data_IF_210675455367
#
_entry.id   IF_210675455367
#
_cell.length_a   1.000
_cell.length_b   1.000
_cell.length_c   1.000
_cell.angle_alpha   90.00
_cell.angle_beta   90.00
_cell.angle_gamma   90.00
#
_symmetry.space_group_name_H-M   'P 1'
#
loop_
_entity.id
_entity.type
_entity.pdbx_description
1 polymer ?
#
# COMPACT_ATOMS: atom_id res chain seq x y z
N UNK A 1 7.85 -57.23 -65.21
CA UNK A 1 6.71 -57.57 -63.64
C UNK A 1 7.58 -56.59 -62.88
N UNK A 2 6.99 -55.38 -62.86
CA UNK A 2 7.30 -54.60 -61.64
C UNK A 2 6.53 -54.09 -60.43
N UNK A 3 6.83 -54.42 -59.63
CA UNK A 3 6.14 -54.35 -58.44
C UNK A 3 6.33 -52.68 -57.93
N UNK A 4 5.04 -52.47 -57.83
CA UNK A 4 4.61 -50.88 -57.05
C UNK A 4 4.56 -51.16 -55.74
N UNK A 5 5.13 -50.70 -54.67
CA UNK A 5 5.00 -50.16 -53.42
C UNK A 5 4.49 -49.17 -52.80
N UNK A 6 3.57 -49.45 -52.45
CA UNK A 6 2.73 -48.37 -51.92
C UNK A 6 3.21 -47.90 -50.16
N UNK A 7 3.74 -46.44 -50.29
CA UNK A 7 3.80 -46.06 -49.00
C UNK A 7 2.24 -45.35 -48.07
N UNK A 8 1.94 -45.89 -47.09
CA UNK A 8 0.73 -45.37 -46.73
C UNK A 8 1.45 -44.73 -45.32
N UNK A 9 1.62 -43.30 -45.62
CA UNK A 9 1.85 -42.38 -44.61
C UNK A 9 0.50 -42.41 -43.76
N UNK A 10 1.10 -42.82 -42.21
CA UNK A 10 0.28 -42.75 -40.73
C UNK A 10 0.52 -41.12 -40.70
N UNK A 11 -0.83 -40.10 -41.08
CA UNK A 11 -0.48 -39.01 -40.39
C UNK A 11 -1.20 -38.85 -39.01
N UNK A 12 -0.10 -38.56 -37.98
CA UNK A 12 -0.08 -38.70 -36.73
C UNK A 12 -0.90 -37.03 -36.23
N UNK A 13 -2.18 -36.72 -35.87
CA UNK A 13 -2.11 -35.60 -35.69
C UNK A 13 -2.11 -35.57 -33.89
N UNK A 14 -1.37 -35.08 -33.91
CA UNK A 14 -1.53 -34.91 -32.01
C UNK A 14 -2.15 -33.67 -31.13
N UNK A 15 -3.52 -34.14 -30.78
CA UNK A 15 -4.24 -32.80 -30.20
C UNK A 15 -3.69 -32.56 -29.16
N UNK A 16 -3.30 -31.40 -29.23
CA UNK A 16 -2.48 -30.53 -27.94
C UNK A 16 -4.18 -30.17 -27.23
N UNK A 17 -4.42 -30.63 -25.84
CA UNK A 17 -5.35 -30.62 -25.10
C UNK A 17 -4.96 -29.15 -24.59
N UNK A 18 -5.43 -28.05 -24.91
CA UNK A 18 -4.70 -26.91 -24.16
C UNK A 18 -6.10 -27.17 -22.25
N UNK A 19 -4.87 -27.72 -21.49
CA UNK A 19 -6.01 -27.31 -20.60
C UNK A 19 -5.62 -25.77 -20.03
N UNK A 20 -6.87 -25.42 -19.97
CA UNK A 20 -7.14 -23.84 -19.38
C UNK A 20 -6.99 -24.59 -17.77
N UNK A 21 -6.27 -24.38 -17.44
CA UNK A 21 -5.98 -24.38 -15.63
C UNK A 21 -7.01 -23.16 -15.21
N UNK A 22 -8.18 -23.67 -14.83
CA UNK A 22 -9.38 -22.55 -14.01
C UNK A 22 -9.18 -22.24 -13.27
N UNK A 23 -8.38 -20.76 -13.21
CA UNK A 23 -8.74 -20.30 -11.31
C UNK A 23 -9.08 -21.23 -10.24
N UNK A 24 -8.55 -21.27 -9.53
CA UNK A 24 -8.98 -22.49 -8.04
C UNK A 24 -9.45 -21.11 -7.56
N UNK A 25 -11.09 -21.16 -7.21
CA UNK A 25 -11.22 -20.46 -6.34
C UNK A 25 -12.02 -21.19 -5.27
N UNK A 26 -11.79 -20.44 -3.80
CA UNK A 26 -12.30 -20.92 -2.53
C UNK A 26 -12.75 -20.19 -1.50
N UNK A 27 -13.66 -20.95 -0.74
CA UNK A 27 -15.14 -19.88 -0.55
C UNK A 27 -14.60 -20.01 1.13
N UNK A 28 -14.61 -18.72 1.53
CA UNK A 28 -14.23 -18.56 3.27
C UNK A 28 -15.67 -18.17 3.59
N UNK A 29 -15.94 -18.12 5.14
CA UNK A 29 -16.99 -17.91 5.88
C UNK A 29 -16.62 -16.07 6.48
N UNK A 30 -17.52 -15.43 6.55
CA UNK A 30 -17.50 -14.20 7.38
C UNK A 30 -18.72 -14.60 8.60
N UNK A 31 -18.84 -13.61 9.36
CA UNK A 31 -19.29 -13.40 10.41
C UNK A 31 -20.92 -12.81 9.32
N UNK A 32 -21.33 -12.22 8.41
CA UNK A 32 -22.52 -11.94 7.56
C UNK A 32 -22.54 -12.43 6.47
N UNK A 33 -21.39 -12.65 5.87
CA UNK A 33 -22.04 -13.44 4.28
C UNK A 33 -20.69 -14.71 3.85
N UNK A 34 -20.61 -15.22 3.07
CA UNK A 34 -19.43 -16.22 2.49
C UNK A 34 -19.57 -15.50 1.34
N UNK A 35 -17.70 -15.42 1.58
CA UNK A 35 -17.04 -15.00 -0.03
C UNK A 35 -16.24 -15.72 -0.74
N UNK A 36 -15.91 -15.92 -1.50
CA UNK A 36 -15.23 -16.22 -2.72
C UNK A 36 -13.71 -15.54 -2.64
N UNK A 37 -12.50 -16.45 -2.94
CA UNK A 37 -11.09 -16.06 -3.06
C UNK A 37 -10.26 -16.72 -4.44
N UNK A 38 -9.96 -15.90 -5.13
CA UNK A 38 -9.59 -16.21 -6.48
C UNK A 38 -8.40 -15.52 -6.31
N UNK A 39 -7.20 -16.98 -7.14
CA UNK A 39 -6.02 -16.22 -7.22
C UNK A 39 -6.01 -15.48 -8.74
N UNK A 40 -5.90 -14.36 -8.88
CA UNK A 40 -5.43 -13.65 -10.28
C UNK A 40 -4.40 -13.91 -11.10
N UNK A 41 -3.16 -13.69 -10.15
CA UNK A 41 -2.04 -13.84 -10.88
C UNK A 41 -1.31 -14.32 -9.28
N UNK A 42 -0.02 -14.73 -9.69
CA UNK A 42 0.97 -15.95 -8.90
C UNK A 42 2.53 -15.26 -9.94
N UNK A 43 3.60 -15.28 -8.93
CA UNK A 43 4.87 -15.85 -9.46
C UNK A 43 5.51 -14.20 -9.39
N UNK A 44 5.18 -13.23 -8.57
CA UNK A 44 5.77 -11.87 -8.20
C UNK A 44 6.25 -12.02 -6.74
N UNK A 45 7.92 -11.28 -6.86
CA UNK A 45 8.49 -11.33 -5.98
C UNK A 45 8.21 -10.39 -4.78
N UNK A 46 8.05 -10.07 -4.04
CA UNK A 46 7.76 -9.28 -2.44
C UNK A 46 6.77 -8.55 -3.25
N UNK A 47 5.74 -8.70 -3.77
CA UNK A 47 4.94 -7.22 -4.44
C UNK A 47 4.30 -6.28 -3.25
N UNK A 48 4.31 -5.34 -3.51
CA UNK A 48 3.62 -4.05 -2.71
C UNK A 48 2.82 -3.06 -2.66
N UNK A 49 2.24 -2.97 -3.97
CA UNK A 49 0.97 -2.24 -4.07
C UNK A 49 0.59 -2.46 -5.45
N UNK A 50 -0.41 -2.55 -5.71
CA UNK A 50 -1.27 -2.65 -6.69
C UNK A 50 -2.47 -1.66 -6.99
N UNK A 51 -2.38 -0.92 -8.51
CA UNK A 51 -3.01 -0.23 -9.06
C UNK A 51 -4.23 -0.61 -10.09
N UNK A 52 -5.45 -0.34 -10.47
CA UNK A 52 -6.07 -0.60 -11.49
C UNK A 52 -6.10 0.64 -12.83
N UNK A 53 -5.92 0.50 -13.55
CA UNK A 53 -6.09 1.35 -14.77
C UNK A 53 -7.58 1.25 -15.67
N UNK A 54 -7.67 2.33 -16.44
CA UNK A 54 -8.91 2.24 -17.04
C UNK A 54 -9.23 1.43 -17.67
N UNK A 55 -8.03 0.64 -18.56
CA UNK A 55 -8.66 -0.01 -19.39
C UNK A 55 -8.62 -1.39 -19.29
N UNK A 56 -8.14 -2.03 -17.63
CA UNK A 56 -8.40 -3.16 -17.44
C UNK A 56 -6.98 -4.35 -16.71
N UNK A 57 -5.65 -2.95 -17.54
CA UNK A 57 -4.72 -3.29 -16.55
C UNK A 57 -4.57 -3.43 -15.12
N UNK A 58 -3.97 -4.22 -14.28
CA UNK A 58 -3.56 -4.49 -13.07
C UNK A 58 -1.63 -4.19 -12.91
N UNK A 59 -1.62 -3.10 -12.33
CA UNK A 59 -0.17 -2.74 -11.94
C UNK A 59 0.20 -3.27 -11.06
N UNK A 60 1.25 -3.85 -10.74
CA UNK A 60 1.78 -4.51 -9.37
C UNK A 60 3.44 -3.90 -9.26
N UNK A 61 3.75 -3.28 -8.17
CA UNK A 61 5.37 -3.32 -8.03
C UNK A 61 5.55 -4.42 -6.88
N UNK A 62 6.44 -4.10 -7.65
CA UNK A 62 7.82 -5.53 -6.93
C UNK A 62 8.56 -4.65 -5.88
N UNK A 63 8.87 -4.77 -4.57
CA UNK A 63 9.91 -4.32 -4.00
C UNK A 63 11.24 -3.98 -4.34
N UNK A 64 11.92 -5.40 -5.39
CA UNK A 64 12.54 -5.34 -5.50
C UNK A 64 13.46 -4.43 -7.26
N UNK A 65 11.98 -3.10 -7.62
CA UNK A 65 12.20 -1.97 -8.02
C UNK A 65 11.77 -2.29 -9.85
N UNK A 66 10.71 -3.20 -10.27
CA UNK A 66 9.66 -3.65 -11.20
C UNK A 66 8.59 -3.35 -11.11
N UNK A 67 8.07 -2.92 -12.34
CA UNK A 67 6.79 -2.84 -12.30
C UNK A 67 6.01 -3.60 -12.84
N UNK A 68 5.23 -4.47 -12.68
CA UNK A 68 4.42 -5.98 -13.33
C UNK A 68 3.22 -4.86 -13.91
N UNK A 69 2.24 -5.85 -14.71
CA UNK A 69 1.51 -5.92 -15.72
C UNK A 69 0.58 -6.97 -15.25
N UNK A 70 -0.54 -6.96 -14.56
CA UNK A 70 -1.25 -8.31 -15.15
C UNK A 70 -2.27 -7.48 -16.21
N UNK A 71 -2.49 -7.78 -17.05
CA UNK A 71 -3.42 -8.11 -18.27
C UNK A 71 -4.32 -9.21 -19.06
N UNK A 72 -5.47 -9.11 -18.66
CA UNK A 72 -6.27 -10.03 -19.29
C UNK A 72 -6.13 -11.11 -18.06
N UNK A 73 -6.19 -10.98 -17.01
CA UNK A 73 -6.34 -11.94 -15.75
C UNK A 73 -4.85 -12.60 -15.88
N UNK A 74 -3.41 -12.34 -16.48
CA UNK A 74 -2.18 -12.80 -17.10
C UNK A 74 -1.31 -12.00 -16.68
N UNK A 75 0.14 -12.80 -15.52
CA UNK A 75 1.00 -11.54 -15.35
C UNK A 75 1.75 -11.67 -16.64
N UNK A 76 2.42 -10.23 -17.00
CA UNK A 76 2.81 -10.19 -18.23
C UNK A 76 4.51 -10.70 -17.81
N UNK A 77 5.16 -10.97 -18.89
CA UNK A 77 6.65 -11.36 -18.74
C UNK A 77 7.42 -10.29 -18.42
N UNK A 78 7.24 -9.52 -19.12
CA UNK A 78 7.72 -7.76 -19.12
C UNK A 78 7.74 -7.17 -18.20
N UNK A 79 8.65 -6.84 -17.23
CA UNK A 79 7.95 -5.31 -16.82
C UNK A 79 8.44 -4.09 -17.57
N UNK A 80 7.79 -3.15 -16.68
CA UNK A 80 7.36 -1.90 -17.23
C UNK A 80 8.77 -0.79 -17.21
N UNK A 81 9.01 -0.23 -18.43
CA UNK A 81 10.41 0.22 -18.84
C UNK A 81 10.30 1.53 -18.28
N UNK A 82 11.29 2.85 -17.91
CA UNK A 82 11.60 3.78 -17.51
C UNK A 82 11.14 4.28 -16.01
N UNK A 83 11.40 3.11 -15.28
CA UNK A 83 11.25 3.69 -13.96
C UNK A 83 12.74 4.31 -13.31
N UNK A 84 12.75 5.02 -12.31
CA UNK A 84 14.25 5.76 -12.00
C UNK A 84 15.01 4.83 -11.52
N UNK A 85 16.27 4.73 -10.66
CA UNK A 85 17.09 3.78 -9.84
C UNK A 85 16.40 3.52 -8.79
N UNK A 86 15.88 2.35 -8.03
CA UNK A 86 15.86 2.17 -7.08
C UNK A 86 16.40 2.11 -6.13
N UNK A 87 16.49 2.12 -4.81
CA UNK A 87 17.51 1.64 -3.95
C UNK A 87 16.69 0.40 -3.28
N UNK A 88 17.08 -0.80 -3.49
CA UNK A 88 16.80 -2.03 -2.50
C UNK A 88 17.79 -2.21 -1.84
N UNK A 89 17.09 -2.06 -0.14
CA UNK A 89 17.43 -2.60 0.87
C UNK A 89 16.40 -2.06 2.39
N UNK A 90 16.67 -3.05 2.63
CA UNK A 90 16.04 -3.34 3.85
C UNK A 90 14.24 -3.69 3.50
N UNK A 91 13.63 -2.06 4.01
CA UNK A 91 12.26 -2.17 3.52
C UNK A 91 11.99 -1.28 2.73
N UNK A 92 13.28 -0.93 2.40
CA UNK A 92 13.00 0.35 0.98
C UNK A 92 13.12 -0.28 -0.71
N UNK A 93 12.39 -0.06 -1.71
CA UNK A 93 12.06 -0.76 -2.91
C UNK A 93 11.65 0.12 -3.71
N UNK A 94 10.64 0.08 -4.85
CA UNK A 94 9.84 0.11 -5.38
C UNK A 94 8.31 0.05 -4.72
N UNK A 95 7.57 0.86 -3.96
CA UNK A 95 6.81 0.72 -3.19
C UNK A 95 5.54 0.86 -3.23
N UNK A 96 4.49 2.37 -3.11
CA UNK A 96 3.03 2.26 -3.38
C UNK A 96 3.31 2.96 -5.20
N UNK A 97 2.07 2.77 -5.73
CA UNK A 97 1.51 3.42 -6.77
C UNK A 97 -0.06 3.65 -6.65
N UNK A 98 0.02 5.13 -7.52
CA UNK A 98 -1.23 5.57 -7.64
C UNK A 98 -1.39 6.13 -8.76
N UNK A 99 -2.37 5.65 -9.85
CA UNK A 99 -2.85 6.64 -10.83
C UNK A 99 -3.69 7.72 -10.15
N UNK A 100 -3.55 8.60 -11.27
CA UNK A 100 -4.04 10.16 -10.90
C UNK A 100 -5.71 10.03 -10.83
N UNK A 101 -6.36 10.77 -10.56
CA UNK A 101 -7.82 10.51 -10.75
C UNK A 101 -7.93 10.71 -11.63
N UNK A 102 -7.78 11.87 -12.58
CA UNK A 102 -8.23 11.45 -14.11
C UNK A 102 -7.07 10.85 -15.15
N UNK A 103 -6.73 9.81 -14.94
CA UNK A 103 -5.66 9.21 -15.30
C UNK A 103 -5.96 8.63 -17.05
N UNK A 104 -7.30 8.61 -17.29
CA UNK A 104 -8.12 8.78 -18.58
C UNK A 104 -7.46 9.13 -19.47
N UNK A 105 -7.49 10.72 -18.99
CA UNK A 105 -7.45 12.02 -19.93
C UNK A 105 -5.33 12.26 -19.68
N UNK A 106 -5.13 12.01 -18.77
CA UNK A 106 -3.61 12.84 -18.85
C UNK A 106 -2.30 11.52 -18.18
N UNK A 107 -2.70 9.76 -18.41
CA UNK A 107 -2.01 8.94 -18.34
C UNK A 107 -1.43 9.11 -17.38
N UNK A 108 -1.03 10.26 -16.03
CA UNK A 108 -0.09 10.31 -14.99
C UNK A 108 -0.20 8.99 -13.83
N UNK A 109 1.09 8.06 -13.76
CA UNK A 109 0.79 7.37 -12.65
C UNK A 109 2.04 7.62 -11.40
N UNK A 110 1.75 7.57 -10.52
CA UNK A 110 2.83 8.02 -9.22
C UNK A 110 2.74 7.10 -8.53
N UNK A 111 4.09 7.13 -8.33
CA UNK A 111 5.09 5.86 -7.39
C UNK A 111 6.01 6.64 -6.18
N UNK A 112 6.30 5.88 -5.21
CA UNK A 112 6.83 5.91 -4.30
C UNK A 112 8.07 4.92 -4.28
N UNK A 113 9.47 5.54 -3.97
CA UNK A 113 10.56 4.32 -4.10
C UNK A 113 11.02 5.14 -3.14
N UNK A 114 12.47 4.16 -2.01
CA UNK A 114 13.59 4.14 -1.67
C UNK A 114 14.76 4.71 -2.62
N UNK A 115 15.40 5.82 -2.77
CA UNK A 115 16.77 6.30 -3.82
C UNK A 115 17.57 6.64 -2.74
N UNK A 116 18.91 6.72 -3.13
CA UNK A 116 20.07 7.51 -2.84
C UNK A 116 19.52 9.43 -3.14
N UNK A 117 20.37 9.62 -2.15
CA UNK A 117 20.25 11.39 -1.40
C UNK A 117 21.89 11.54 -0.59
N UNK A 118 22.20 12.82 -0.43
CA UNK A 118 23.27 13.10 0.03
C UNK A 118 22.68 12.48 1.55
N UNK A 119 23.74 11.64 1.98
CA UNK A 119 24.09 11.69 3.47
C UNK A 119 23.28 9.88 3.69
N UNK A 120 22.23 9.33 2.73
CA UNK A 120 22.31 8.22 2.56
C UNK A 120 21.06 7.82 1.30
N UNK A 121 19.49 7.82 1.89
CA UNK A 121 18.84 6.97 1.19
C UNK A 121 17.31 7.76 1.83
N UNK A 122 16.51 7.77 1.14
CA UNK A 122 14.58 8.37 1.80
C UNK A 122 14.00 7.88 0.65
N UNK A 123 12.30 7.95 1.23
CA UNK A 123 11.37 8.04 0.50
C UNK A 123 11.76 9.09 -0.96
N UNK A 124 11.19 8.77 -1.88
CA UNK A 124 11.41 9.47 -3.16
C UNK A 124 9.68 9.14 -3.68
N UNK A 125 9.13 10.79 -4.10
CA UNK A 125 7.79 10.23 -4.73
C UNK A 125 8.11 11.08 -6.49
N UNK A 126 7.54 10.22 -6.93
CA UNK A 126 7.55 10.81 -8.82
C UNK A 126 6.39 10.49 -9.28
N UNK A 127 6.11 10.86 -10.58
CA UNK A 127 5.23 10.56 -11.36
C UNK A 127 5.66 10.65 -12.79
N UNK A 128 4.78 9.56 -13.70
CA UNK A 128 5.31 9.36 -15.39
C UNK A 128 4.21 9.65 -15.91
N UNK A 129 4.16 9.41 -17.42
CA UNK A 129 3.44 9.31 -18.08
C UNK A 129 3.46 7.75 -18.22
N UNK A 130 2.12 7.49 -18.33
CA UNK A 130 2.01 5.48 -18.32
C UNK A 130 1.99 5.40 -19.49
N UNK A 131 1.96 4.97 -20.75
CA UNK A 131 2.06 4.39 -22.08
C UNK A 131 2.63 3.16 -22.40
N UNK A 132 1.99 2.55 -23.38
CA UNK A 132 2.85 1.30 -24.00
C UNK A 132 3.73 0.43 -23.26
N UNK A 133 3.18 0.05 -21.71
CA UNK A 133 3.88 -0.25 -21.10
C UNK A 133 4.90 0.41 -20.74
N UNK A 134 5.45 1.59 -20.60
CA UNK A 134 6.39 2.06 -20.71
C UNK A 134 5.86 3.55 -19.76
N UNK A 135 7.45 4.22 -18.74
CA UNK A 135 7.10 5.13 -18.01
C UNK A 135 7.76 6.50 -18.98
N UNK A 136 7.14 7.28 -18.89
CA UNK A 136 7.86 9.09 -19.96
C UNK A 136 8.18 9.41 -19.46
N UNK A 137 8.43 10.83 -19.47
CA UNK A 137 8.67 12.12 -18.68
C UNK A 137 8.54 12.25 -17.17
N UNK A 138 9.34 10.90 -17.20
CA UNK A 138 9.35 11.13 -15.09
C UNK A 138 10.02 11.88 -14.58
N UNK A 139 9.28 12.58 -13.63
CA UNK A 139 9.85 13.61 -12.37
C UNK A 139 9.65 13.00 -11.54
N UNK A 140 11.02 13.67 -10.28
CA UNK A 140 10.59 13.53 -9.09
C UNK A 140 9.79 15.05 -8.19
N UNK A 141 8.95 14.86 -7.63
CA UNK A 141 7.68 15.65 -6.72
C UNK A 141 8.38 15.87 -5.81
N UNK A 142 8.83 14.95 -4.95
CA UNK A 142 9.16 15.06 -3.95
C UNK A 142 10.26 14.24 -3.14
N UNK A 143 11.17 14.48 -1.98
CA UNK A 143 11.81 14.03 -1.36
C UNK A 143 12.56 14.37 -0.05
N UNK A 144 12.18 12.92 0.66
CA UNK A 144 11.71 13.09 2.47
C UNK A 144 13.35 13.34 2.88
N UNK A 145 13.08 14.61 2.80
CA UNK A 145 14.64 15.17 3.60
C UNK A 145 14.82 15.18 5.32
N UNK A 146 15.94 15.12 5.70
CA UNK A 146 17.05 14.63 5.07
C UNK A 146 17.23 13.14 5.20
N UNK A 147 18.27 12.79 4.28
CA UNK A 147 17.72 11.43 4.25
C UNK A 147 18.86 10.74 5.28
N UNK A 148 18.93 9.50 5.87
CA UNK A 148 19.39 8.84 6.97
C UNK A 148 20.28 7.07 6.44
N UNK A 149 20.64 6.48 7.21
CA UNK A 149 21.09 5.18 6.67
C UNK A 149 20.47 4.36 7.08
N UNK A 150 19.12 4.68 7.40
CA UNK A 150 18.32 3.86 8.51
C UNK A 150 17.45 2.63 7.16
N UNK A 151 17.19 1.26 7.40
CA UNK A 151 17.02 0.22 6.63
C UNK A 151 15.39 0.24 6.71
N UNK A 152 15.07 0.49 7.34
CA UNK A 152 13.07 0.46 8.07
C UNK A 152 12.33 1.83 8.16
N UNK A 153 11.25 1.86 8.24
CA UNK A 153 10.34 2.84 8.44
C UNK A 153 10.47 3.93 7.44
N UNK A 154 10.10 3.31 5.74
CA UNK A 154 9.91 4.20 4.72
C UNK A 154 8.49 4.92 5.01
N UNK A 155 7.46 4.13 5.08
CA UNK A 155 6.20 4.77 5.23
C UNK A 155 5.64 4.34 3.64
N UNK A 156 5.55 5.63 3.13
CA UNK A 156 5.90 5.62 1.62
C UNK A 156 4.02 5.31 0.51
N UNK A 157 3.20 5.36 1.55
CA UNK A 157 1.75 5.45 1.23
C UNK A 157 1.17 6.68 0.94
N UNK A 158 0.28 6.80 -0.79
CA UNK A 158 0.08 7.61 -1.46
C UNK A 158 -1.50 7.59 -1.38
N UNK A 159 -2.51 8.66 -1.34
CA UNK A 159 -3.45 9.07 -1.68
C UNK A 159 -3.79 10.50 -1.94
N UNK A 160 -4.65 10.14 -3.03
CA UNK A 160 -5.53 11.74 -3.59
C UNK A 160 -6.60 12.05 -2.87
N UNK A 161 -6.72 13.07 -1.90
CA UNK A 161 -8.30 13.40 -1.47
C UNK A 161 -8.99 14.21 -2.52
N UNK A 162 -10.78 14.27 -2.64
CA UNK A 162 -11.62 14.50 -3.30
C UNK A 162 -10.93 16.36 -3.84
N UNK A 163 -10.15 16.86 -3.06
CA UNK A 163 -9.74 18.30 -3.71
C UNK A 163 -8.55 18.11 -4.39
N UNK A 164 -8.23 16.88 -4.85
CA UNK A 164 -6.76 16.57 -5.56
C UNK A 164 -5.74 17.13 -4.90
N UNK A 165 -5.56 17.21 -4.06
CA UNK A 165 -4.15 16.97 -2.78
C UNK A 165 -3.62 15.44 -3.11
N UNK A 166 -2.00 15.26 -2.86
CA UNK A 166 -1.36 14.09 -2.82
C UNK A 166 -1.20 14.22 -1.55
N UNK A 167 -1.38 13.22 -0.83
CA UNK A 167 -1.06 12.97 0.88
C UNK A 167 0.04 12.13 -0.02
N UNK A 168 1.38 11.93 1.43
CA UNK A 168 2.37 10.66 1.16
C UNK A 168 2.84 10.52 2.68
N UNK A 169 2.72 9.67 2.90
CA UNK A 169 3.18 8.83 4.28
C UNK A 169 4.81 8.99 4.86
N UNK A 170 5.71 9.09 5.52
CA UNK A 170 6.94 8.86 5.45
C UNK A 170 7.04 8.49 7.20
N UNK A 171 7.76 7.38 7.06
CA UNK A 171 8.13 6.49 8.49
C UNK A 171 9.35 7.66 8.79
N UNK A 172 9.71 7.11 10.37
CA UNK A 172 10.64 7.81 11.12
C UNK A 172 12.63 7.63 10.81
N UNK A 173 12.65 6.48 9.79
CA UNK A 173 13.57 5.77 9.56
C UNK A 173 14.46 5.00 10.28
N UNK A 174 14.02 4.66 11.77
CA UNK A 174 14.24 3.70 12.65
C UNK A 174 14.97 4.72 13.61
N UNK A 175 14.58 6.56 13.55
CA UNK A 175 15.04 7.21 14.73
C UNK A 175 14.30 8.31 14.95
N UNK A 176 13.44 7.51 16.13
CA UNK A 176 12.24 7.65 16.24
C UNK A 176 11.85 9.77 16.99
N UNK A 177 13.10 9.79 17.01
CA UNK A 177 13.15 11.54 17.94
C UNK A 177 13.09 12.38 16.38
N UNK A 178 13.29 12.12 15.21
CA UNK A 178 12.95 12.71 14.05
C UNK A 178 11.26 12.85 13.67
N UNK A 179 10.49 12.24 14.37
CA UNK A 179 8.95 12.24 14.10
C UNK A 179 8.44 13.82 15.04
N UNK A 180 9.31 13.94 16.15
CA UNK A 180 8.94 15.50 16.61
C UNK A 180 9.39 16.54 16.16
N UNK A 181 10.61 16.09 15.44
CA UNK A 181 11.09 17.26 14.31
C UNK A 181 10.34 18.36 13.39
N UNK A 182 10.10 19.30 13.21
CA UNK A 182 9.18 20.11 12.24
C UNK A 182 9.89 20.38 11.00
N UNK A 183 11.72 20.33 11.43
CA UNK A 183 12.04 20.72 10.67
C UNK A 183 13.12 19.44 9.27
N UNK A 184 12.61 18.26 9.87
CA UNK A 184 12.58 17.31 9.37
C UNK A 184 11.54 16.11 8.60
N UNK A 185 11.55 15.86 7.52
CA UNK A 185 10.32 14.88 7.55
C UNK A 185 10.24 13.76 7.40
N UNK A 186 10.86 12.90 7.96
CA UNK A 186 10.58 11.86 8.96
C UNK A 186 9.58 11.80 10.10
N UNK A 187 8.78 10.40 9.88
CA UNK A 187 7.95 10.46 10.71
C UNK A 187 6.61 11.65 10.57
N UNK A 188 6.32 11.73 8.85
CA UNK A 188 4.94 12.62 9.25
C UNK A 188 4.50 12.46 7.94
N UNK A 189 3.28 12.94 7.89
CA UNK A 189 2.35 12.76 6.83
C UNK A 189 2.38 14.34 5.95
N UNK A 190 2.93 14.13 4.77
CA UNK A 190 3.17 15.44 3.56
C UNK A 190 1.01 15.45 3.09
N UNK A 191 1.23 16.63 2.82
CA UNK A 191 0.39 17.32 1.46
C UNK A 191 1.10 18.08 0.63
N UNK A 192 0.75 17.60 -0.37
CA UNK A 192 1.02 18.27 -1.75
C UNK A 192 -0.06 19.24 -2.74
N UNK A 193 0.38 19.44 -3.79
CA UNK A 193 -0.31 19.43 -5.23
C UNK A 193 0.13 18.35 -5.89
N UNK A 194 -0.66 17.63 -7.00
CA UNK A 194 -0.25 16.58 -7.92
C UNK A 194 0.88 16.86 -8.67
N UNK A 195 1.04 17.95 -8.71
CA UNK A 195 2.67 18.58 -9.47
C UNK A 195 3.15 18.45 -8.00
N UNK A 196 3.55 18.38 -7.40
CA UNK A 196 4.54 18.90 -6.09
C UNK A 196 4.57 20.11 -5.13
N UNK A 197 4.22 21.17 -6.01
CA UNK A 197 3.80 22.11 -5.05
C UNK A 197 3.33 22.22 -4.12
N UNK A 198 3.79 22.76 -2.74
CA UNK A 198 3.18 22.91 -1.50
C UNK A 198 1.98 23.93 -1.50
N UNK A 199 0.77 23.24 -0.98
CA UNK A 199 -0.67 24.11 -0.48
C UNK A 199 -0.30 25.22 0.28
N UNK A 200 -1.33 26.21 -0.34
CA UNK A 200 -1.07 27.81 0.79
C UNK A 200 -1.45 27.59 2.05
N UNK A 201 -2.73 26.31 2.19
CA UNK A 201 -3.31 26.23 3.61
C UNK A 201 -2.73 25.06 4.25
N UNK A 202 -1.48 24.71 3.79
CA UNK A 202 -0.68 23.62 4.72
C UNK A 202 -0.49 24.30 6.33
N UNK A 203 -0.36 23.75 7.06
CA UNK A 203 -0.73 23.91 8.62
C UNK A 203 0.85 24.76 8.96
N UNK A 204 1.71 24.39 8.41
CA UNK A 204 3.39 24.41 9.13
C UNK A 204 4.13 25.60 7.65
N UNK A 205 3.23 25.88 6.63
CA UNK A 205 3.63 26.91 5.75
C UNK A 205 4.42 27.95 6.60
N UNK A 206 4.04 28.83 6.90
CA UNK A 206 4.51 30.21 7.50
C UNK A 206 4.89 29.80 9.01
N UNK A 207 5.64 29.11 9.37
CA UNK A 207 6.29 28.55 10.40
C UNK A 207 7.29 28.57 10.44
N UNK A 208 8.46 29.58 11.23
CA UNK A 208 9.58 29.41 11.11
C UNK A 208 10.34 28.03 11.51
N UNK A 209 11.43 27.84 10.52
CA UNK A 209 12.12 26.58 10.92
C UNK A 209 11.42 25.08 10.53
N UNK A 210 10.03 25.30 10.36
CA UNK A 210 8.80 23.96 9.96
C UNK A 210 9.17 23.47 8.47
N UNK A 211 9.28 22.53 8.21
CA UNK A 211 8.76 22.36 6.05
C UNK A 211 7.66 22.20 6.33
N UNK A 212 7.57 22.77 5.29
CA UNK A 212 5.87 23.85 4.68
C UNK A 212 5.48 22.60 4.13
N UNK A 213 5.54 21.28 3.75
CA UNK A 213 4.88 20.31 3.32
C UNK A 213 4.20 19.64 4.11
N UNK A 214 4.57 19.56 5.76
CA UNK A 214 4.03 18.82 6.33
C UNK A 214 2.88 19.40 6.72
N UNK A 215 1.80 17.66 6.52
CA UNK A 215 0.27 17.96 7.15
C UNK A 215 0.16 17.77 8.60
N UNK A 216 0.78 16.74 9.30
CA UNK A 216 0.85 15.74 10.66
C UNK A 216 2.10 15.69 10.81
N UNK A 217 2.29 14.93 12.17
CA UNK A 217 3.56 14.65 12.76
C UNK A 217 3.53 13.55 13.67
N UNK A 218 4.42 13.41 13.93
CA UNK A 218 4.48 12.56 15.57
C UNK A 218 4.19 10.85 15.18
N UNK A 219 4.88 10.67 13.47
CA UNK A 219 4.17 9.56 12.69
C UNK A 219 5.47 8.50 13.11
N UNK A 220 5.57 6.85 13.19
CA UNK A 220 6.44 5.97 13.35
C UNK A 220 6.82 5.61 12.26
N UNK A 221 5.51 4.82 11.66
CA UNK A 221 5.85 3.98 10.39
C UNK A 221 4.60 3.89 9.70
N UNK A 222 3.70 4.60 8.93
CA UNK A 222 2.52 4.57 8.43
C UNK A 222 2.63 3.81 7.08
N UNK A 223 2.25 2.84 7.03
CA UNK A 223 2.37 1.79 5.90
C UNK A 223 1.00 1.39 4.95
N UNK A 224 -0.04 2.39 5.71
CA UNK A 224 -1.29 2.44 5.15
C UNK A 224 -2.24 3.74 4.89
N UNK A 225 -3.05 3.82 3.79
CA UNK A 225 -3.29 5.08 3.97
C UNK A 225 -4.64 4.86 2.98
N UNK A 226 -5.84 5.36 3.16
CA UNK A 226 -6.84 5.47 2.31
C UNK A 226 -7.30 6.85 2.76
N UNK A 227 -8.61 6.68 1.57
CA UNK A 227 -9.31 8.61 1.62
C UNK A 227 -10.63 7.77 2.38
N UNK A 228 -11.81 8.63 3.43
CA UNK A 228 -12.99 7.95 3.69
C UNK A 228 -13.77 8.55 2.71
N UNK A 229 -14.38 7.31 1.81
CA UNK A 229 -15.09 8.00 1.03
C UNK A 229 -16.59 8.63 1.27
N UNK A 230 -16.97 9.16 2.65
CA UNK A 230 -18.11 10.02 2.72
C UNK A 230 -17.64 11.37 3.25
N UNK A 231 -16.60 11.43 4.03
CA UNK A 231 -16.10 12.46 4.46
C UNK A 231 -14.82 13.12 3.45
N UNK A 232 -13.79 12.30 3.10
CA UNK A 232 -12.90 13.00 1.82
C UNK A 232 -11.89 13.08 3.65
N UNK A 233 -11.55 12.45 4.24
CA UNK A 233 -10.41 12.48 5.32
C UNK A 233 -9.75 11.56 4.77
N UNK A 234 -8.38 12.00 4.62
CA UNK A 234 -7.74 10.82 5.05
C UNK A 234 -6.81 9.93 5.94
N UNK A 235 -7.30 8.73 6.07
CA UNK A 235 -7.01 7.38 7.29
C UNK A 235 -5.92 6.83 7.15
N UNK A 236 -5.16 6.47 8.13
CA UNK A 236 -3.39 6.10 8.33
C UNK A 236 -3.69 4.83 9.16
N UNK A 237 -2.96 4.12 8.78
CA UNK A 237 -2.49 2.81 9.92
C UNK A 237 -0.95 2.93 9.90
N UNK A 238 -0.41 2.69 11.31
CA UNK A 238 1.30 2.45 11.48
C UNK A 238 1.49 1.23 12.29
N UNK A 239 2.60 1.10 12.05
CA UNK A 239 3.02 -0.03 13.33
C UNK A 239 3.71 0.56 14.21
N UNK A 240 3.15 0.00 15.23
CA UNK A 240 3.81 -0.02 16.78
C UNK A 240 4.79 -0.40 16.91
N UNK A 241 5.88 -0.37 18.32
CA UNK A 241 7.00 -0.86 18.28
C UNK A 241 6.16 -2.88 18.50
N UNK A 242 6.67 -3.38 19.83
CA UNK A 242 6.20 -4.65 19.95
C UNK A 242 4.56 -4.13 20.72
N UNK A 243 3.45 -4.18 19.62
CA UNK A 243 2.18 -3.95 20.01
C UNK A 243 2.21 -2.70 19.75
N UNK A 244 0.17 -2.06 19.79
CA UNK A 244 0.55 -0.52 19.53
C UNK A 244 0.29 -0.04 18.25
N UNK A 245 0.37 -0.43 17.20
CA UNK A 245 0.40 -0.67 15.77
C UNK A 245 -1.81 0.16 15.81
N UNK A 246 -1.52 1.11 15.47
CA UNK A 246 -2.54 2.29 15.42
C UNK A 246 -3.15 2.75 13.60
N UNK A 247 -4.67 2.98 14.05
CA UNK A 247 -5.33 3.61 13.33
C UNK A 247 -5.50 4.96 13.57
N UNK A 248 -5.03 5.99 12.73
CA UNK A 248 -5.71 7.25 12.71
C UNK A 248 -6.01 8.54 11.61
N UNK A 249 -7.00 8.84 12.28
CA UNK A 249 -7.44 10.03 11.25
C UNK A 249 -6.67 10.60 10.92
N UNK A 250 -6.01 11.02 9.75
CA UNK A 250 -4.93 12.32 9.73
C UNK A 250 -5.85 13.87 9.33
N UNK A 251 -5.08 14.74 10.20
CA UNK A 251 -5.67 15.86 10.66
C UNK A 251 -4.51 17.56 10.81
N UNK A 252 -4.95 18.45 9.63
CA UNK A 252 -4.14 19.42 9.48
C UNK A 252 -3.60 20.00 11.07
N UNK A 253 -2.09 19.83 11.49
CA UNK A 253 -1.59 20.38 12.23
C UNK A 253 -0.99 19.46 13.62
N UNK A 254 -1.44 18.37 13.35
CA UNK A 254 -1.97 17.23 14.54
C UNK A 254 -0.45 16.33 15.14
N UNK A 255 -0.10 16.25 15.59
CA UNK A 255 0.58 15.68 16.57
C UNK A 255 0.06 14.07 17.09
N UNK A 256 0.98 13.02 16.47
CA UNK A 256 0.19 11.57 16.46
C UNK A 256 0.90 10.81 17.93
N UNK A 257 1.78 11.70 18.36
CA UNK A 257 2.75 11.07 19.54
C UNK A 257 4.08 10.55 19.33
N UNK A 258 3.85 10.04 18.21
CA UNK A 258 5.44 9.05 18.28
C UNK A 258 6.50 10.00 19.04
N UNK A 259 7.54 9.52 19.30
CA UNK A 259 7.88 8.52 19.98
C UNK A 259 7.28 8.89 22.09
N UNK A 260 6.56 10.04 22.13
CA UNK A 260 6.57 10.74 23.12
C UNK A 260 5.29 9.59 23.75
N UNK A 261 4.57 9.35 23.47
CA UNK A 261 2.98 8.61 23.24
C UNK A 261 3.55 7.43 22.43
N UNK A 262 3.10 5.84 23.34
CA UNK A 262 3.35 4.83 22.38
C UNK A 262 2.31 4.03 23.11
N UNK A 263 1.56 3.08 23.01
CA UNK A 263 0.65 1.64 23.15
C UNK A 263 1.36 0.67 23.31
N UNK A 264 2.85 0.72 22.91
CA UNK A 264 3.63 -0.62 22.44
C UNK A 264 4.95 -0.32 23.54
N UNK A 265 5.78 -1.31 23.57
CA UNK A 265 7.13 -1.63 23.71
C UNK A 265 8.22 -1.64 23.29
N UNK A 266 9.47 -1.33 23.22
CA UNK A 266 10.65 -1.76 22.51
C UNK A 266 10.85 -3.07 22.90
N UNK A 267 11.24 -3.98 21.32
CA UNK A 267 11.66 -5.17 21.70
C UNK A 267 11.91 -5.30 21.99
N UNK A 268 13.36 -4.86 23.25
CA UNK A 268 13.84 -5.54 24.32
C UNK A 268 12.92 -5.53 25.47
N UNK A 269 11.91 -4.90 25.28
CA UNK A 269 10.99 -5.23 26.53
C UNK A 269 11.00 -3.82 27.59
N UNK A 270 11.76 -2.90 27.13
CA UNK A 270 12.29 -1.55 28.19
C UNK A 270 10.55 -0.77 27.47
N UNK A 271 10.76 0.31 28.35
CA UNK A 271 9.72 1.59 28.26
C UNK A 271 10.15 2.90 27.04
N UNK A 272 9.56 2.92 26.25
CA UNK A 272 9.76 4.19 25.49
C UNK A 272 9.49 5.39 25.90
N UNK A 273 10.88 6.20 25.74
CA UNK A 273 10.30 7.52 26.21
C UNK A 273 9.81 7.31 28.14
N UNK A 274 9.03 8.11 28.06
CA UNK A 274 8.68 7.96 29.31
C UNK A 274 7.63 7.34 30.04
N UNK A 275 7.20 6.48 28.96
CA UNK A 275 6.01 5.44 28.72
C UNK A 275 4.90 5.74 28.62
N UNK A 276 4.54 7.31 28.36
CA UNK A 276 3.20 7.62 28.13
C UNK A 276 2.31 7.16 27.38
N UNK A 277 1.13 6.82 27.07
CA UNK A 277 -0.10 6.60 26.65
C UNK A 277 -1.17 7.39 25.81
N UNK A 278 -0.67 8.01 26.67
CA UNK A 278 -1.78 9.69 26.58
C UNK A 278 -1.08 11.18 26.88
N UNK A 279 -1.47 11.68 25.71
CA UNK A 279 -0.90 13.34 26.13
C UNK A 279 -1.81 14.73 25.78
N UNK A 280 -2.33 15.55 26.63
CA UNK A 280 -3.28 16.36 25.90
C UNK A 280 -2.95 16.60 24.65
N UNK A 281 -2.13 17.62 24.27
CA UNK A 281 -1.66 17.89 23.09
C UNK A 281 -1.15 16.83 22.01
N UNK A 282 -1.62 15.90 21.92
CA UNK A 282 -1.55 14.71 20.92
C UNK A 282 -2.34 13.72 21.20
N UNK A 283 -3.14 13.35 19.61
CA UNK A 283 -4.06 12.84 19.28
C UNK A 283 -3.98 11.63 19.83
N UNK A 284 -4.93 10.82 20.35
CA UNK A 284 -4.73 9.06 20.37
C UNK A 284 -5.51 8.43 19.17
N UNK A 285 -5.33 7.58 19.06
CA UNK A 285 -5.46 6.56 17.98
C UNK A 285 -7.05 6.26 18.13
N UNK A 286 -7.82 6.26 16.79
CA UNK A 286 -8.94 5.70 16.65
C UNK A 286 -9.46 4.38 17.20
N UNK A 287 -8.17 3.45 16.92
CA UNK A 287 -7.91 2.00 17.21
C UNK A 287 -6.82 1.30 17.19
N UNK A 288 -6.30 0.64 17.78
CA UNK A 288 -5.15 -0.27 18.30
C UNK A 288 -4.87 -1.03 18.24
N UNK A 289 -3.91 -2.11 17.32
CA UNK A 289 -3.80 -3.56 18.35
C UNK A 289 -2.65 -3.68 19.14
N UNK A 290 -2.29 -4.70 20.22
CA UNK A 290 -1.60 -5.38 20.87
C UNK A 290 -2.27 -6.65 21.35
N UNK A 291 -1.44 -7.51 21.01
CA UNK A 291 0.19 -7.62 19.89
C UNK A 291 -0.34 -6.79 18.98
N UNK A 292 0.99 -6.32 18.23
CA UNK A 292 1.11 -5.83 16.54
C UNK A 292 0.41 -6.52 15.77
N UNK A 293 0.37 -6.74 14.55
CA UNK A 293 -0.56 -7.34 13.31
C UNK A 293 0.27 -6.87 12.40
N UNK A 294 0.93 -6.17 12.26
CA UNK A 294 2.11 -5.58 11.33
C UNK A 294 0.98 -4.95 10.19
N UNK A 295 0.36 -3.90 10.14
CA UNK A 295 -0.64 -3.98 9.44
C UNK A 295 -0.29 -3.11 8.07
N UNK A 296 -0.54 -3.04 6.87
CA UNK A 296 0.03 -3.19 5.61
C UNK A 296 -1.25 -2.28 4.63
N UNK A 297 -1.66 -2.62 3.47
CA UNK A 297 -2.47 -2.30 2.92
C UNK A 297 -3.88 -1.67 3.36
N UNK A 298 -4.52 -0.88 3.39
CA UNK A 298 -6.37 -0.83 3.88
C UNK A 298 -7.13 0.13 2.95
N UNK A 299 -8.38 -0.42 2.93
CA UNK A 299 -9.17 0.27 1.55
C UNK A 299 -10.86 0.15 2.57
N UNK A 300 -11.59 1.02 2.10
CA UNK A 300 -12.59 0.91 2.46
C UNK A 300 -13.77 0.45 1.83
N UNK A 301 -14.27 -0.68 2.37
CA UNK A 301 -15.52 -1.54 1.60
C UNK A 301 -16.54 -0.62 0.56
N UNK A 302 -16.27 -1.53 -0.35
CA UNK A 302 -17.65 -0.63 -0.93
C UNK A 302 -19.23 -1.35 -1.02
N UNK A 303 -19.90 -0.87 -1.83
CA UNK A 303 -21.70 -1.37 -2.19
C UNK A 303 -21.73 -3.04 -2.51
N UNK A 304 -20.67 -3.60 -2.85
CA UNK A 304 -20.22 -4.69 -3.81
C UNK A 304 -20.52 -5.80 -2.70
N UNK A 305 -20.18 -5.94 -1.57
CA UNK A 305 -20.29 -6.96 -0.51
C UNK A 305 -21.00 -6.37 0.78
N UNK A 306 -22.43 -7.29 0.11
CA UNK A 306 -23.57 -6.87 1.47
C UNK A 306 -23.10 -7.12 3.15
N UNK A 307 -23.75 -5.92 3.89
CA UNK A 307 -23.14 -5.91 5.01
C UNK A 307 -21.60 -5.43 5.22
N UNK A 308 -20.61 -5.25 4.58
CA UNK A 308 -19.56 -4.41 4.65
C UNK A 308 -19.67 -3.42 4.64
N UNK A 309 -20.38 -2.89 4.03
CA UNK A 309 -20.37 -1.27 3.43
C UNK A 309 -19.83 -0.06 4.41
N UNK A 310 -18.71 0.55 3.91
CA UNK A 310 -18.13 1.61 4.72
C UNK A 310 -17.03 0.66 5.52
N UNK A 311 -16.77 0.00 6.08
CA UNK A 311 -15.97 -1.20 6.96
C UNK A 311 -14.57 -1.06 6.17
N UNK A 312 -13.42 -1.00 6.99
CA UNK A 312 -12.00 -0.99 6.94
C UNK A 312 -11.91 -2.08 6.70
N UNK A 313 -11.19 -2.61 5.97
CA UNK A 313 -10.32 -3.77 5.66
C UNK A 313 -8.54 -3.09 5.76
N UNK A 314 -7.91 -3.95 6.40
CA UNK A 314 -6.37 -3.78 6.69
C UNK A 314 -5.66 -5.28 6.69
N UNK A 315 -4.43 -5.24 5.43
CA UNK A 315 -4.04 -6.67 5.70
C UNK A 315 -3.20 -6.45 6.73
N UNK A 316 -2.68 -7.67 7.10
CA UNK A 316 -1.62 -7.79 8.19
C UNK A 316 -0.42 -8.82 8.04
N UNK A 317 0.57 -8.47 7.89
CA UNK A 317 1.74 -8.74 7.94
C UNK A 317 2.18 -10.21 8.75
N UNK A 318 2.47 -9.65 10.16
CA UNK A 318 2.75 -10.21 11.37
C UNK A 318 1.54 -11.21 12.08
N UNK A 319 0.47 -10.42 11.50
CA UNK A 319 -1.40 -11.66 12.14
C UNK A 319 -1.32 -11.95 10.63
N UNK A 320 -0.90 -12.35 9.50
CA UNK A 320 -1.22 -13.24 8.44
C UNK A 320 -2.85 -13.24 8.19
N UNK A 321 -3.53 -12.14 8.01
CA UNK A 321 -5.34 -12.25 7.84
C UNK A 321 -5.31 -11.21 7.10
N UNK A 322 -6.47 -10.81 6.95
CA UNK A 322 -7.02 -9.44 6.77
C UNK A 322 -8.36 -9.10 7.91
N UNK A 323 -7.64 -7.71 8.59
CA UNK A 323 -8.86 -7.95 9.65
C UNK A 323 -9.72 -6.85 9.13
N UNK A 324 -11.18 -7.03 9.06
CA UNK A 324 -12.12 -6.37 8.94
C UNK A 324 -12.46 -5.32 10.11
N UNK A 325 -12.78 -3.93 10.38
CA UNK A 325 -13.38 -3.36 10.89
C UNK A 325 -14.17 -2.74 10.99
N UNK A 326 -15.37 -3.07 11.42
CA UNK A 326 -16.91 -2.12 11.14
C UNK A 326 -16.29 -1.25 12.06
N UNK A 327 -17.21 -0.14 11.17
CA UNK A 327 -17.34 1.47 11.81
C UNK A 327 -19.07 1.97 11.97
N UNK A 328 -19.05 2.32 13.21
CA UNK A 328 -20.55 2.84 13.40
C UNK A 328 -20.43 4.03 13.91
N UNK A 329 -20.82 5.41 13.71
CA UNK A 329 -20.42 6.94 14.10
C UNK A 329 -18.70 7.21 13.94
N UNK A 330 -18.24 6.60 13.12
CA UNK A 330 -16.67 7.00 13.21
C UNK A 330 -15.69 6.38 14.41
N UNK A 331 -15.93 5.26 14.69
CA UNK A 331 -15.61 4.55 15.89
C UNK A 331 -15.89 2.81 15.24
N UNK A 332 -14.87 2.45 15.46
CA UNK A 332 -14.71 0.80 15.41
C UNK A 332 -15.41 0.28 16.52
N UNK A 333 -16.41 -0.40 16.19
CA UNK A 333 -17.07 -1.09 17.15
C UNK A 333 -16.98 -2.67 16.86
N UNK A 334 -16.38 -3.21 15.50
CA UNK A 334 -15.82 -5.11 15.81
C UNK A 334 -14.50 -4.74 14.70
N UNK A 335 -14.00 -6.36 15.23
CA UNK A 335 -13.16 -6.68 14.54
C UNK A 335 -13.33 -8.04 14.33
N UNK A 336 -13.72 -8.29 12.63
CA UNK A 336 -13.28 -9.73 12.04
C UNK A 336 -11.90 -9.61 11.48
N UNK A 337 -11.49 -11.17 11.61
CA UNK A 337 -9.87 -11.86 11.38
C UNK A 337 -10.36 -12.97 10.21
N UNK A 338 -10.50 -12.58 8.99
CA UNK A 338 -10.29 -12.97 7.90
C UNK A 338 -9.48 -13.64 7.41
N UNK A 339 -9.48 -15.21 6.42
CA UNK A 339 -8.36 -15.31 5.81
C UNK A 339 -7.16 -15.64 6.46
N UNK A 340 -7.34 -16.21 7.73
CA UNK A 340 -6.60 -16.95 9.09
C UNK A 340 -6.12 -17.81 8.41
N UNK A 341 -7.00 -19.02 8.06
CA UNK A 341 -6.58 -20.28 6.86
C UNK A 341 -5.55 -20.42 6.59
N UNK A 342 -5.33 -19.34 5.65
CA UNK A 342 -4.32 -19.07 4.66
C UNK A 342 -2.99 -19.23 5.06
N UNK A 343 -3.00 -18.42 6.27
CA UNK A 343 -1.75 -18.47 6.66
C UNK A 343 -0.60 -17.39 6.45
N UNK A 344 -1.36 -16.45 5.26
CA UNK A 344 -0.74 -15.14 4.54
C UNK A 344 -0.33 -14.33 5.09
N UNK A 345 0.68 -13.29 4.79
CA UNK A 345 1.18 -11.78 5.03
C UNK A 345 0.49 -11.09 3.87
N UNK A 346 -0.30 -10.46 4.45
CA UNK A 346 -1.18 -9.71 3.50
C UNK A 346 -0.43 -8.43 3.10
N UNK A 347 -0.03 -7.38 2.11
CA UNK A 347 0.59 -6.70 1.55
C UNK A 347 0.19 -5.67 1.27
N UNK A 348 -1.06 -5.85 0.49
CA UNK A 348 -1.86 -4.04 -0.16
C UNK A 348 -3.22 -5.15 -0.01
N UNK A 349 -3.92 -3.86 0.38
CA UNK A 349 -5.59 -3.96 0.07
C UNK A 349 -6.19 -3.28 -0.53
N UNK A 350 -6.79 -3.49 -2.10
CA UNK A 350 -7.26 -2.41 -2.75
C UNK A 350 -9.07 -2.47 -2.78
N UNK A 351 -9.52 -2.20 -3.37
CA UNK A 351 -10.82 -1.64 -3.90
C UNK A 351 -10.86 -2.17 -5.58
N UNK A 352 -11.09 -2.88 -6.53
CA UNK A 352 -11.29 -2.79 -7.56
C UNK A 352 -12.51 -1.91 -8.32
N UNK A 353 -12.15 -1.85 -9.55
CA UNK A 353 -13.10 -0.61 -10.46
C UNK A 353 -14.44 -1.73 -10.14
N UNK A 354 -14.88 -2.90 -10.24
CA UNK A 354 -16.24 -3.65 -9.96
C UNK A 354 -16.83 -3.66 -8.26
N UNK A 355 -15.43 -2.76 -7.36
CA UNK A 355 -16.31 -3.09 -6.23
C UNK A 355 -15.39 -4.21 -5.48
N UNK A 356 -15.05 -5.18 -5.98
CA UNK A 356 -14.68 -6.37 -5.39
C UNK A 356 -12.94 -5.98 -4.89
N UNK A 357 -12.54 -6.73 -3.23
CA UNK A 357 -11.59 -6.31 -2.68
C UNK A 357 -10.48 -7.70 -3.30
N UNK A 358 -8.86 -6.88 -3.50
CA UNK A 358 -7.90 -7.19 -4.38
C UNK A 358 -7.09 -7.21 -2.79
N UNK A 359 -6.21 -8.60 -3.03
CA UNK A 359 -5.07 -8.41 -1.78
C UNK A 359 -3.75 -8.85 -2.86
N UNK A 360 -2.57 -8.09 -2.29
CA UNK A 360 -1.18 -8.79 -2.37
C UNK A 360 -0.85 -9.56 -1.05
N UNK A 361 0.19 -10.56 -1.29
CA UNK A 361 0.43 -11.27 -0.54
C UNK A 361 2.41 -11.22 -0.62
N UNK A 362 2.65 -10.88 0.43
CA UNK A 362 3.90 -10.50 0.71
C UNK A 362 5.41 -11.80 0.79
N UNK A 363 5.53 -11.88 -0.23
CA UNK A 363 6.17 -13.46 -0.22
C UNK A 363 7.40 -13.78 -1.70
N UNK A 364 8.09 -14.30 -1.48
CA UNK A 364 9.09 -14.30 -3.35
C UNK A 364 8.42 -15.21 -3.71
N UNK A 365 7.25 -15.95 -3.98
CA UNK A 365 6.32 -16.28 -4.72
C UNK A 365 5.08 -15.60 -4.16
N UNK A 366 4.68 -14.26 -4.34
CA UNK A 366 3.47 -13.60 -3.81
C UNK A 366 2.48 -13.49 -5.21
N UNK A 367 1.35 -13.55 -4.71
CA UNK A 367 0.34 -13.65 -5.38
C UNK A 367 -0.57 -12.54 -5.71
N UNK A 368 -1.71 -12.20 -6.54
CA UNK A 368 -2.65 -11.29 -6.47
C UNK A 368 -4.21 -12.11 -6.69
N UNK A 369 -4.63 -11.32 -5.00
CA UNK A 369 -5.77 -12.54 -4.71
C UNK A 369 -6.96 -11.47 -5.11
N UNK A 370 -8.36 -12.14 -5.54
CA UNK A 370 -9.43 -11.30 -5.57
C UNK A 370 -10.70 -12.05 -4.36
N UNK A 371 -11.29 -11.01 -3.74
CA UNK A 371 -12.73 -11.79 -3.05
C UNK A 371 -13.92 -11.51 -3.84
N UNK A 372 -14.39 -11.75 -3.85
CA UNK A 372 -15.67 -11.75 -4.50
C UNK A 372 -17.18 -12.00 -3.43
N UNK A 373 -18.26 -11.41 -3.15
CA UNK A 373 -19.03 -11.33 -2.64
C UNK A 373 -19.94 -13.03 -3.45
N UNK A 374 -20.65 -13.77 -2.39
CA UNK A 374 -21.10 -15.04 -2.79
C UNK A 374 -23.04 -15.06 -2.70
#
# INVERSE_FOLDING_TARGET
>A
MILRLVRIGILVTTLICLISAGASATEFPSAYHRFRVTTVAEGLEHPWALAFLPDGDVLVSEREGRLRIIRDGRLLPEAVRGLPKVRVRGQGGLLDLLPHPEFKGNRLLYFSYAADLDGGWTTHVARGRFENDALTDVEVLFRAEPASSGRVHFGSRLAFDPRGYLFVSIGDRGEMRRAQDLSDLAGKVVRLHDDGRIPDDNPFRDTPGARPEIYSFGHRNPQGMAVHPATGEAWTHEHGPKGGDEINIVRPGVNFGWPVVTLGIDYTGFTIGDGLKTHPDMADPLYHWTPSIAPSGMAFASDAFPGWQGDLFVGALAGKHLARLRLEDGKVVEEERLLEDMNRRIRDVRVGPDGALWLLTDHGSGQVLRLDPK
#
